data_IF_484287594030
#
_entry.id   IF_484287594030
#
_cell.length_a   1.000
_cell.length_b   1.000
_cell.length_c   1.000
_cell.angle_alpha   90.00
_cell.angle_beta   90.00
_cell.angle_gamma   90.00
#
_symmetry.space_group_name_H-M   'P 1'
#
loop_
_entity.id
_entity.type
_entity.pdbx_description
1 polymer ?
#
# COMPACT_ATOMS: atom_id res chain seq x y z
N UNK A 1 16.60 20.03 -50.83
CA UNK A 1 16.99 19.44 -49.70
C UNK A 1 15.75 19.98 -48.57
N UNK A 2 15.22 18.78 -47.96
CA UNK A 2 14.40 19.11 -47.04
C UNK A 2 15.19 18.64 -45.91
N UNK A 3 15.41 19.39 -44.83
CA UNK A 3 16.09 19.09 -43.55
C UNK A 3 14.83 18.26 -42.70
N UNK A 4 14.72 17.24 -42.50
CA UNK A 4 13.57 16.94 -41.31
C UNK A 4 14.41 17.10 -39.85
N UNK A 5 13.76 18.18 -39.35
CA UNK A 5 13.61 17.94 -38.17
C UNK A 5 12.89 17.02 -37.36
N UNK A 6 13.90 15.86 -36.70
CA UNK A 6 13.25 14.83 -35.68
C UNK A 6 13.06 15.57 -34.46
N UNK A 7 11.90 15.79 -33.90
CA UNK A 7 11.87 16.33 -32.88
C UNK A 7 11.61 15.48 -31.63
N UNK A 8 12.83 15.20 -31.06
CA UNK A 8 12.87 13.89 -29.72
C UNK A 8 11.74 14.34 -28.73
N UNK A 9 10.82 13.76 -28.42
CA UNK A 9 9.90 14.42 -27.48
C UNK A 9 10.65 13.58 -25.62
N UNK A 10 11.53 13.95 -25.35
CA UNK A 10 11.96 13.76 -24.44
C UNK A 10 10.87 13.79 -22.88
N UNK A 11 10.36 12.74 -22.75
CA UNK A 11 9.14 12.20 -21.78
C UNK A 11 10.22 12.57 -20.50
N UNK A 12 9.77 13.37 -19.61
CA UNK A 12 10.39 13.88 -18.76
C UNK A 12 9.64 12.98 -17.62
N UNK A 13 9.66 11.88 -17.40
CA UNK A 13 9.25 11.47 -15.79
C UNK A 13 9.21 12.61 -14.89
N UNK A 14 8.21 12.95 -14.64
CA UNK A 14 7.73 13.93 -13.42
C UNK A 14 7.96 13.18 -12.52
N UNK A 15 9.03 13.82 -11.45
CA UNK A 15 9.32 13.16 -10.18
C UNK A 15 7.45 13.22 -9.48
N UNK A 16 7.04 12.90 -8.15
CA UNK A 16 6.33 12.71 -7.19
C UNK A 16 6.71 14.07 -6.21
N UNK A 17 4.96 14.61 -6.47
CA UNK A 17 4.79 15.76 -6.24
C UNK A 17 4.96 16.38 -4.35
N UNK A 18 5.62 15.05 -3.51
CA UNK A 18 5.94 15.08 -2.62
C UNK A 18 7.41 15.05 -2.18
N UNK A 19 8.38 15.90 -2.00
CA UNK A 19 9.26 15.97 -2.18
C UNK A 19 10.73 15.53 -1.12
N UNK A 20 9.82 14.41 -0.93
CA UNK A 20 11.30 13.08 -0.23
C UNK A 20 11.95 12.36 -1.52
N UNK A 21 13.04 12.44 -1.58
CA UNK A 21 13.85 11.73 -2.40
C UNK A 21 13.83 9.89 -1.80
N UNK A 22 13.33 9.10 -2.61
CA UNK A 22 13.81 8.21 -2.33
C UNK A 22 15.41 7.77 -2.35
N UNK A 23 15.83 6.69 -1.56
CA UNK A 23 17.39 6.34 -1.55
C UNK A 23 17.61 5.68 -2.57
N UNK A 24 18.66 5.24 -3.57
CA UNK A 24 18.71 4.71 -4.67
C UNK A 24 18.53 3.20 -4.65
N UNK A 25 19.00 2.54 -3.25
CA UNK A 25 19.02 1.24 -2.83
C UNK A 25 17.60 1.11 -2.42
N UNK A 26 16.78 1.53 -2.02
CA UNK A 26 15.27 1.60 -1.48
C UNK A 26 14.57 1.19 -2.97
N UNK A 27 14.85 2.45 -4.06
CA UNK A 27 14.21 2.42 -5.14
C UNK A 27 14.47 1.20 -6.13
N UNK A 28 15.85 0.80 -5.91
CA UNK A 28 16.18 -0.38 -6.53
C UNK A 28 15.49 -1.67 -5.92
N UNK A 29 14.93 -1.83 -4.92
CA UNK A 29 14.91 -3.05 -4.34
C UNK A 29 13.17 -3.07 -5.00
N UNK A 30 12.53 -1.69 -4.71
CA UNK A 30 11.39 -1.50 -5.15
C UNK A 30 10.99 -1.88 -6.04
N UNK A 31 11.54 -1.49 -7.11
CA UNK A 31 11.49 -1.52 -8.74
C UNK A 31 11.50 -2.97 -9.21
N UNK A 32 12.95 -3.59 -8.60
CA UNK A 32 12.80 -5.02 -9.08
C UNK A 32 11.95 -6.04 -7.86
N UNK A 33 10.82 -5.24 -7.11
CA UNK A 33 10.03 -6.51 -6.29
C UNK A 33 8.83 -6.27 -7.05
N UNK A 34 8.25 -4.82 -7.59
CA UNK A 34 6.95 -4.34 -8.14
C UNK A 34 7.46 -3.98 -9.42
N UNK A 35 7.65 -4.70 -10.70
CA UNK A 35 8.08 -4.18 -11.91
C UNK A 35 6.30 -3.54 -12.32
N UNK A 36 6.52 -2.20 -13.08
CA UNK A 36 5.83 -1.68 -13.91
C UNK A 36 4.69 -0.90 -12.88
N UNK A 37 4.65 -0.96 -11.26
CA UNK A 37 4.18 -0.28 -10.38
C UNK A 37 4.71 1.11 -10.18
N UNK A 38 3.32 2.14 -10.23
CA UNK A 38 3.84 3.44 -10.22
C UNK A 38 3.59 3.79 -8.69
N UNK A 39 4.78 4.26 -8.81
CA UNK A 39 4.82 5.05 -7.29
C UNK A 39 3.94 6.47 -7.46
N UNK A 40 3.51 6.66 -6.03
CA UNK A 40 2.07 7.85 -6.25
C UNK A 40 2.38 9.12 -4.87
N UNK A 41 3.44 8.28 -4.01
CA UNK A 41 3.80 8.71 -3.21
C UNK A 41 5.31 8.34 -2.18
N UNK A 42 6.15 9.42 -1.89
CA UNK A 42 7.14 8.74 -1.17
C UNK A 42 7.22 9.94 0.31
N UNK A 43 7.24 8.75 1.40
CA UNK A 43 7.30 9.61 2.79
C UNK A 43 8.21 9.02 3.63
N UNK A 44 9.03 9.74 4.31
CA UNK A 44 10.00 9.24 5.21
C UNK A 44 9.38 9.63 6.57
N UNK A 45 9.61 8.65 7.44
CA UNK A 45 9.23 8.90 8.72
C UNK A 45 9.79 7.95 9.56
N UNK A 46 9.61 8.32 11.09
CA UNK A 46 10.83 7.93 12.03
C UNK A 46 9.81 7.19 13.40
N UNK A 47 10.46 5.47 13.38
CA UNK A 47 9.92 5.09 14.01
C UNK A 47 11.89 4.61 15.02
N UNK A 48 10.89 4.87 16.20
CA UNK A 48 11.70 4.93 17.86
C UNK A 48 13.28 6.16 17.18
N UNK A 49 14.08 5.04 16.83
CA UNK A 49 15.54 5.49 16.61
C UNK A 49 15.47 4.92 14.99
N UNK A 50 14.69 4.58 14.37
CA UNK A 50 14.82 4.75 12.79
C UNK A 50 14.08 5.12 11.93
N UNK A 51 14.86 5.62 10.72
CA UNK A 51 14.58 6.36 9.51
C UNK A 51 14.08 5.10 8.90
N UNK A 52 12.59 5.18 8.22
CA UNK A 52 11.97 4.49 7.34
C UNK A 52 11.35 5.26 6.24
N UNK A 53 11.36 4.52 4.84
CA UNK A 53 10.66 5.37 3.69
C UNK A 53 9.11 4.39 3.53
N UNK A 54 8.44 4.91 3.71
CA UNK A 54 6.66 4.52 3.09
C UNK A 54 6.90 5.36 1.63
N UNK A 55 6.60 4.19 0.67
CA UNK A 55 6.26 4.58 -0.66
C UNK A 55 4.87 3.57 -0.91
N UNK A 56 4.30 4.95 -1.66
CA UNK A 56 2.65 4.40 -1.85
C UNK A 56 2.51 4.29 -3.15
N UNK A 57 2.29 3.29 -3.78
CA UNK A 57 1.56 2.95 -5.23
C UNK A 57 1.02 2.27 -5.82
N UNK A 58 0.83 2.46 -7.07
CA UNK A 58 -0.78 2.19 -7.91
C UNK A 58 -0.02 0.91 -8.62
N UNK A 59 -0.56 -0.31 -8.82
CA UNK A 59 -0.38 -1.08 -10.17
C UNK A 59 -1.51 -2.07 -10.49
N UNK A 60 -1.96 -2.04 -11.74
CA UNK A 60 -3.41 -2.17 -12.11
C UNK A 60 -4.33 -2.50 -11.28
N UNK A 61 -4.25 -0.92 -10.97
CA UNK A 61 -5.60 -0.02 -10.55
C UNK A 61 -5.46 -0.76 -9.06
N UNK A 62 -4.40 -1.01 -8.28
CA UNK A 62 -4.52 -1.60 -6.45
C UNK A 62 -3.51 -0.85 -6.37
N UNK A 63 -3.58 -0.30 -4.82
CA UNK A 63 -2.91 0.16 -4.48
C UNK A 63 -1.95 -0.73 -3.37
N UNK A 64 -0.77 -0.10 -3.35
CA UNK A 64 0.20 -0.51 -2.34
C UNK A 64 0.95 -0.06 -1.90
N UNK A 65 1.06 -0.19 -0.34
CA UNK A 65 2.12 0.42 0.37
C UNK A 65 3.09 -0.25 0.90
N UNK A 66 3.83 0.13 0.99
CA UNK A 66 5.91 -0.73 1.28
C UNK A 66 6.30 0.16 2.10
N UNK A 67 6.64 0.10 3.18
CA UNK A 67 7.69 0.52 4.52
C UNK A 67 8.72 -0.49 4.54
N UNK A 68 10.12 0.42 4.11
CA UNK A 68 11.62 0.13 3.97
C UNK A 68 12.46 0.55 5.02
N UNK A 69 13.34 -0.11 5.00
CA UNK A 69 14.36 0.81 6.01
C UNK A 69 15.50 1.18 5.19
N UNK A 70 16.19 2.18 5.60
CA UNK A 70 17.03 2.75 4.79
C UNK A 70 18.17 1.64 4.33
N UNK A 71 18.24 0.52 4.39
CA UNK A 71 19.12 -0.49 3.77
C UNK A 71 18.38 -1.18 2.32
N UNK A 72 16.79 -0.28 2.28
CA UNK A 72 16.22 -1.47 1.29
C UNK A 72 15.51 -3.09 1.58
N UNK A 73 15.42 -3.07 2.72
CA UNK A 73 14.35 -4.02 3.65
C UNK A 73 13.40 -3.77 4.11
N UNK A 74 12.32 -4.54 3.77
CA UNK A 74 10.95 -4.53 3.52
C UNK A 74 10.59 -4.66 5.31
N UNK A 75 10.04 -3.77 5.73
CA UNK A 75 9.42 -3.89 7.17
C UNK A 75 7.55 -4.39 7.39
N UNK A 76 6.98 -3.65 6.17
CA UNK A 76 5.55 -3.89 5.79
C UNK A 76 5.12 -3.80 4.41
N UNK A 77 4.35 -4.53 4.18
CA UNK A 77 3.20 -5.03 2.91
C UNK A 77 2.31 -4.57 3.07
N UNK A 78 1.16 -3.10 2.37
CA UNK A 78 0.04 -3.02 2.51
C UNK A 78 -0.48 -3.10 0.96
N UNK A 79 -1.36 -4.05 1.04
CA UNK A 79 -1.92 -4.45 -0.04
C UNK A 79 -3.52 -4.26 -0.34
N UNK A 80 -3.98 -3.43 -0.86
CA UNK A 80 -5.38 -2.95 -1.42
C UNK A 80 -6.36 -4.44 -1.73
N UNK A 81 -7.21 -4.56 -0.64
CA UNK A 81 -8.53 -5.91 -1.06
C UNK A 81 -9.37 -5.56 -1.18
N UNK A 82 -10.40 -6.52 -2.13
CA UNK A 82 -11.58 -6.19 -2.42
C UNK A 82 -12.54 -6.91 -1.38
N UNK A 83 -13.72 -6.57 -1.12
CA UNK A 83 -14.12 -7.71 -0.34
C UNK A 83 -14.29 -9.38 -0.34
N UNK A 84 -14.37 -9.37 -1.88
CA UNK A 84 -14.30 -10.97 -2.39
C UNK A 84 -13.07 -11.46 -2.06
N UNK A 85 -11.68 -10.72 -1.75
CA UNK A 85 -10.86 -11.61 -1.34
C UNK A 85 -10.48 -11.92 -0.28
N UNK A 86 -11.76 -11.34 0.29
CA UNK A 86 -11.28 -11.01 2.24
C UNK A 86 -11.16 -12.99 2.53
N UNK A 87 -10.93 -13.41 3.51
CA UNK A 87 -10.66 -14.84 3.71
C UNK A 87 -12.18 -14.80 4.59
N UNK A 88 -12.93 -16.22 4.50
CA UNK A 88 -14.03 -16.27 4.78
C UNK A 88 -13.88 -16.00 6.29
N UNK A 89 -13.25 -16.32 6.98
CA UNK A 89 -13.40 -15.98 8.53
C UNK A 89 -13.38 -14.43 9.12
N UNK A 90 -12.75 -13.88 7.84
CA UNK A 90 -12.75 -12.58 8.38
C UNK A 90 -13.94 -11.49 7.67
N UNK A 91 -14.14 -12.17 6.82
CA UNK A 91 -15.54 -11.72 6.02
C UNK A 91 -16.87 -12.32 7.03
N UNK A 92 -16.99 -12.93 7.84
CA UNK A 92 -18.09 -13.39 8.56
C UNK A 92 -17.64 -12.44 9.93
N UNK A 93 -16.79 -12.54 10.22
CA UNK A 93 -16.15 -11.84 11.37
C UNK A 93 -16.94 -9.98 11.43
N UNK A 94 -17.02 -9.95 10.18
CA UNK A 94 -17.14 -8.31 9.43
C UNK A 94 -18.62 -8.32 9.62
N UNK A 95 -19.35 -8.93 8.78
CA UNK A 95 -20.62 -9.17 8.58
C UNK A 95 -21.33 -9.44 9.93
N UNK A 96 -20.89 -10.46 11.10
CA UNK A 96 -21.28 -9.99 12.44
C UNK A 96 -21.54 -8.88 13.20
N UNK A 97 -21.28 -7.97 13.14
CA UNK A 97 -21.84 -6.86 13.25
C UNK A 97 -22.97 -6.17 12.61
N UNK A 98 -23.64 -5.61 13.21
CA UNK A 98 -25.10 -5.18 12.38
C UNK A 98 -25.04 -4.15 11.96
N UNK A 99 -25.28 -4.15 10.17
CA UNK A 99 -25.57 -3.32 8.92
C UNK A 99 -23.87 -3.53 8.52
N UNK A 100 -22.88 -3.97 8.84
CA UNK A 100 -21.79 -3.59 8.21
C UNK A 100 -21.67 -3.88 7.20
N UNK A 101 -21.07 -2.67 5.92
CA UNK A 101 -21.20 -2.53 5.11
C UNK A 101 -19.79 -2.96 4.89
N UNK A 102 -19.02 -3.63 4.04
CA UNK A 102 -17.28 -3.45 3.51
C UNK A 102 -17.38 -1.98 2.82
N UNK A 103 -16.32 -0.87 2.80
CA UNK A 103 -15.82 -0.17 1.98
C UNK A 103 -14.27 -0.03 1.46
N UNK A 104 -13.65 -0.47 1.91
CA UNK A 104 -12.49 -0.51 1.96
C UNK A 104 -11.50 -1.53 2.59
N UNK A 105 -10.64 -1.97 2.53
CA UNK A 105 -9.48 -2.77 3.06
C UNK A 105 -8.07 -2.85 2.62
N UNK A 106 -7.40 -3.29 3.31
CA UNK A 106 -5.87 -3.76 2.98
C UNK A 106 -5.73 -5.05 3.81
N UNK A 107 -4.77 -5.51 3.10
CA UNK A 107 -3.93 -6.82 3.83
C UNK A 107 -2.66 -6.37 4.07
N UNK A 108 -2.42 -6.42 5.43
CA UNK A 108 -0.65 -6.20 5.69
C UNK A 108 0.02 -7.12 6.44
N UNK A 109 1.68 -7.76 5.34
CA UNK A 109 2.15 -8.50 6.11
C UNK A 109 3.27 -7.82 6.82
N UNK A 110 3.58 -8.04 8.06
CA UNK A 110 4.78 -7.60 8.65
C UNK A 110 5.55 -8.53 9.37
N UNK A 111 6.68 -9.23 9.03
CA UNK A 111 7.71 -10.66 9.36
C UNK A 111 6.79 -11.44 9.58
N UNK A 112 6.04 -11.96 8.62
CA UNK A 112 5.65 -13.28 8.52
C UNK A 112 4.18 -13.68 9.22
N UNK A 113 3.57 -12.18 9.84
CA UNK A 113 2.33 -12.15 10.30
C UNK A 113 1.62 -11.32 9.79
N UNK A 114 0.13 -11.82 9.33
CA UNK A 114 -0.84 -11.72 8.34
C UNK A 114 -1.79 -10.49 9.19
N UNK A 115 -2.44 -9.02 8.81
CA UNK A 115 -3.55 -9.06 9.84
C UNK A 115 -4.54 -8.14 8.09
N UNK A 116 -5.92 -8.32 8.58
CA UNK A 116 -6.43 -7.25 7.68
C UNK A 116 -7.12 -6.10 8.20
N UNK A 117 -7.19 -5.05 8.19
CA UNK A 117 -7.38 -3.74 7.84
C UNK A 117 -8.52 -3.34 7.09
N UNK A 118 -9.77 -3.34 7.32
CA UNK A 118 -11.27 -3.22 7.06
C UNK A 118 -12.07 -1.64 7.32
N UNK A 119 -12.33 -0.69 6.46
CA UNK A 119 -13.22 0.18 6.55
C UNK A 119 -14.39 -0.08 6.71
N UNK A 120 -15.34 -0.19 7.61
CA UNK A 120 -16.61 -0.93 7.29
C UNK A 120 -17.72 0.27 7.46
N UNK A 121 -18.37 0.49 7.25
CA UNK A 121 -19.88 0.98 7.18
C UNK A 121 -20.85 0.95 7.83
N UNK A 122 -21.58 1.19 9.26
CA UNK A 122 -22.65 0.75 9.66
C UNK A 122 -23.43 2.28 9.83
N UNK A 123 -24.00 2.34 10.59
CA UNK A 123 -24.51 3.77 11.81
C UNK A 123 -23.47 4.78 11.44
N UNK A 124 -22.11 4.52 11.37
CA UNK A 124 -20.50 5.26 11.21
C UNK A 124 -19.62 4.67 10.65
N UNK A 125 -18.60 5.13 10.07
CA UNK A 125 -17.54 4.86 9.51
C UNK A 125 -16.67 3.88 10.39
N UNK A 126 -16.81 2.66 10.53
CA UNK A 126 -15.21 2.17 11.74
C UNK A 126 -14.51 1.28 10.25
N UNK A 127 -13.40 1.20 11.82
CA UNK A 127 -12.33 0.69 11.62
C UNK A 127 -12.03 -0.70 12.41
N UNK A 128 -12.19 -1.54 11.54
CA UNK A 128 -11.92 -3.24 11.71
C UNK A 128 -10.93 -3.54 11.65
N UNK A 129 -9.68 -4.42 12.54
CA UNK A 129 -8.19 -5.01 12.09
C UNK A 129 -8.40 -6.43 13.30
N UNK A 130 -8.42 -7.38 12.14
CA UNK A 130 -8.83 -9.01 12.20
C UNK A 130 -7.48 -10.11 11.65
N UNK A 131 -7.48 -11.01 11.77
CA UNK A 131 -6.48 -11.60 11.83
C UNK A 131 -7.10 -12.58 10.99
N UNK A 132 -6.44 -13.45 9.43
CA UNK A 132 -6.85 -14.57 8.80
C UNK A 132 -7.22 -15.42 8.95
N UNK A 133 -7.56 -16.00 10.23
CA UNK A 133 -8.66 -16.65 10.96
C UNK A 133 -9.81 -16.31 11.40
N UNK A 134 -10.35 -14.62 11.17
CA UNK A 134 -11.55 -13.92 11.97
C UNK A 134 -11.35 -13.47 13.10
N UNK A 135 -10.48 -13.46 14.12
CA UNK A 135 -10.06 -12.79 14.81
C UNK A 135 -10.40 -11.70 14.80
N UNK A 136 -10.69 -10.70 15.10
CA UNK A 136 -10.98 -9.12 15.69
C UNK A 136 -9.84 -8.59 16.66
N UNK A 137 -8.95 -7.90 16.28
CA UNK A 137 -8.16 -7.13 17.14
C UNK A 137 -8.67 -5.89 17.68
N UNK A 138 -9.46 -5.25 16.68
CA UNK A 138 -10.00 -3.79 17.31
C UNK A 138 -11.29 -3.88 16.15
N UNK A 139 -12.24 -3.12 16.82
CA UNK A 139 -13.33 -2.57 16.26
C UNK A 139 -13.44 -1.00 16.61
N UNK A 140 -13.09 -0.05 16.17
CA UNK A 140 -13.65 1.15 16.18
C UNK A 140 -14.06 2.36 15.62
#
# INVERSE_FOLDING_TARGET
>A
MVASLILIATLLAQAPANGTSLPAVVKSAFDKAYPGATISSVTQERDTNRTLFRVDSVHQGKKRIVLYETTGAVIEVAEQVEEKELPQPVAAAMHSHPRAIYVSGMKVMRGGSIEYRLTVRGTRKTAMVAKPDGTVISFK
#
